data_IF_952213957734
#
_entry.id   IF_952213957734
#
_cell.length_a   1.000
_cell.length_b   1.000
_cell.length_c   1.000
_cell.angle_alpha   90.00
_cell.angle_beta   90.00
_cell.angle_gamma   90.00
#
_symmetry.space_group_name_H-M   'P 1'
#
loop_
_entity.id
_entity.type
_entity.pdbx_description
1 polymer ?
#
# COMPACT_ATOMS: atom_id res chain seq x y z
N UNK A 1 -22.74 12.50 17.42
CA UNK A 1 -21.87 11.51 16.99
C UNK A 1 -20.41 11.78 17.27
N UNK A 2 -19.81 10.40 17.59
CA UNK A 2 -18.59 9.87 17.33
C UNK A 2 -17.79 10.10 16.12
N UNK A 3 -16.90 10.85 16.03
CA UNK A 3 -15.88 10.99 14.74
C UNK A 3 -16.15 9.53 14.40
N UNK A 4 -16.17 9.18 12.74
CA UNK A 4 -15.57 7.71 12.71
C UNK A 4 -14.06 7.13 12.71
N UNK A 5 -13.80 6.37 13.51
CA UNK A 5 -11.97 5.98 13.37
C UNK A 5 -11.34 6.11 12.18
N UNK A 6 -10.66 6.74 11.77
CA UNK A 6 -9.37 7.23 10.44
C UNK A 6 -7.90 6.27 10.53
N UNK A 7 -7.75 5.55 10.03
CA UNK A 7 -6.36 5.05 10.10
C UNK A 7 -5.74 4.86 8.70
N UNK A 8 -4.71 5.19 9.09
CA UNK A 8 -3.61 5.87 7.48
C UNK A 8 -2.97 4.45 7.97
N UNK A 9 -2.81 3.44 6.24
CA UNK A 9 -1.53 2.87 6.05
C UNK A 9 -0.48 3.04 5.13
N UNK A 10 0.32 3.41 5.19
CA UNK A 10 1.73 3.71 4.44
C UNK A 10 3.06 2.71 4.42
N UNK A 11 3.03 2.76 2.93
CA UNK A 11 3.77 2.41 2.33
C UNK A 11 3.43 1.89 0.79
N UNK A 12 4.55 0.63 0.47
CA UNK A 12 4.45 0.20 -1.20
C UNK A 12 3.18 -0.14 -1.22
N UNK A 13 2.63 -0.35 -2.44
CA UNK A 13 1.94 -1.19 -3.23
C UNK A 13 2.33 -1.40 -4.49
N UNK A 14 3.09 -2.70 -3.80
CA UNK A 14 3.50 -2.99 -4.92
C UNK A 14 3.03 -3.73 -6.30
N UNK A 15 2.86 -4.17 -7.56
CA UNK A 15 2.43 -4.75 -8.72
C UNK A 15 3.74 -6.02 -8.77
N UNK A 16 3.16 -6.73 -8.25
CA UNK A 16 3.60 -8.01 -8.12
C UNK A 16 3.87 -9.12 -9.23
N UNK A 17 4.28 -9.57 -9.88
CA UNK A 17 4.67 -10.72 -10.91
C UNK A 17 4.66 -11.66 -10.69
N UNK A 18 3.79 -12.54 -10.38
CA UNK A 18 3.91 -14.09 -9.83
C UNK A 18 4.22 -15.38 -11.03
N UNK A 19 5.60 -15.52 -11.28
CA UNK A 19 5.74 -17.52 -12.12
C UNK A 19 5.58 -18.10 -10.85
N UNK A 20 4.41 -19.15 -10.90
CA UNK A 20 3.95 -20.26 -10.36
C UNK A 20 5.28 -21.39 -10.88
N UNK A 21 5.60 -22.58 -9.77
CA UNK A 21 6.39 -23.52 -10.35
C UNK A 21 5.29 -24.36 -11.21
N UNK A 22 4.34 -24.21 -11.78
CA UNK A 22 3.41 -24.59 -12.72
C UNK A 22 3.50 -23.80 -13.91
N UNK A 23 4.43 -22.89 -13.77
CA UNK A 23 3.94 -22.10 -15.12
C UNK A 23 3.40 -21.19 -15.13
N UNK A 24 2.48 -20.87 -14.41
CA UNK A 24 1.34 -19.45 -14.20
C UNK A 24 1.99 -18.43 -14.16
N UNK A 25 1.47 -17.14 -14.65
CA UNK A 25 1.65 -16.15 -14.37
C UNK A 25 0.85 -14.88 -13.98
N UNK A 26 0.93 -14.61 -12.56
CA UNK A 26 -0.54 -14.13 -11.98
C UNK A 26 0.20 -12.61 -11.49
N UNK A 27 -0.60 -11.36 -11.47
CA UNK A 27 -0.48 -10.19 -11.43
C UNK A 27 -1.31 -9.79 -9.96
N UNK A 28 -0.76 -9.16 -8.78
CA UNK A 28 -1.29 -8.65 -7.99
C UNK A 28 -0.45 -7.15 -7.25
N UNK A 29 -1.36 -6.55 -6.56
CA UNK A 29 -1.30 -5.28 -6.15
C UNK A 29 -0.91 -6.27 -4.42
N UNK A 30 0.18 -5.97 -3.55
CA UNK A 30 0.56 -6.38 -2.11
C UNK A 30 0.52 -5.98 -1.68
N UNK A 31 1.65 -6.51 -0.63
CA UNK A 31 1.70 -4.99 0.60
C UNK A 31 0.76 -4.59 1.05
N UNK A 32 0.74 -3.01 1.10
CA UNK A 32 -0.38 -1.98 1.76
C UNK A 32 -1.98 -2.63 1.29
N UNK A 33 -2.27 -2.93 0.63
CA UNK A 33 -3.28 -3.82 0.34
C UNK A 33 -4.04 -4.74 1.17
N UNK A 34 -3.23 -5.52 1.83
CA UNK A 34 -3.57 -6.60 2.78
C UNK A 34 -4.19 -6.11 3.98
N UNK A 35 -3.21 -5.11 4.31
CA UNK A 35 -3.99 -4.48 5.68
C UNK A 35 -4.70 -3.87 5.80
N UNK A 36 -5.05 -2.88 4.38
CA UNK A 36 -5.83 -2.08 4.20
C UNK A 36 -7.31 -2.73 3.70
N UNK A 37 -7.36 -3.76 3.48
CA UNK A 37 -8.53 -4.98 3.69
C UNK A 37 -9.04 -5.37 4.60
N UNK A 38 -7.78 -5.76 5.32
CA UNK A 38 -7.88 -6.31 6.56
C UNK A 38 -8.58 -5.24 7.70
N UNK A 39 -8.13 -4.23 7.67
CA UNK A 39 -8.43 -2.90 8.93
C UNK A 39 -10.24 -2.44 8.27
N UNK A 40 -10.47 -2.40 6.81
CA UNK A 40 -11.77 -2.09 6.48
C UNK A 40 -12.84 -3.47 6.80
N UNK A 41 -12.70 -4.17 6.54
CA UNK A 41 -13.56 -5.27 7.08
C UNK A 41 -13.70 -5.15 8.91
N UNK A 42 -12.81 -4.94 9.92
CA UNK A 42 -12.69 -5.22 10.95
C UNK A 42 -13.63 -3.52 11.10
N UNK A 43 -13.20 -2.22 10.76
CA UNK A 43 -14.51 -1.56 11.47
C UNK A 43 -14.86 -1.33 10.67
N UNK A 44 -15.73 -2.00 9.66
CA UNK A 44 -16.97 -2.08 8.80
C UNK A 44 -17.09 -0.31 8.68
N UNK A 45 -18.48 0.08 9.55
CA UNK A 45 -19.21 1.30 8.84
C UNK A 45 -18.78 2.11 10.49
N UNK A 46 -17.82 2.04 10.95
CA UNK A 46 -17.54 2.67 11.97
C UNK A 46 -16.26 3.46 12.50
N UNK A 47 -15.47 3.21 10.77
CA UNK A 47 -14.34 3.55 10.79
C UNK A 47 -13.75 3.65 8.90
N UNK A 48 -12.35 4.55 8.99
CA UNK A 48 -12.12 5.04 7.82
C UNK A 48 -10.63 4.57 7.28
N UNK A 49 -10.41 3.71 6.37
CA UNK A 49 -8.88 3.55 6.22
C UNK A 49 -8.52 4.32 4.99
N UNK A 50 -7.30 4.53 5.36
CA UNK A 50 -6.42 5.56 4.31
C UNK A 50 -5.06 5.22 3.56
N UNK A 51 -5.08 4.08 2.72
CA UNK A 51 -3.83 3.96 2.08
C UNK A 51 -2.93 5.32 1.93
N UNK A 52 -2.02 5.20 1.92
CA UNK A 52 -0.56 6.01 1.83
C UNK A 52 0.24 5.44 1.11
N UNK A 53 0.29 5.75 -0.47
CA UNK A 53 1.43 5.11 -1.06
C UNK A 53 1.46 5.98 -2.30
N UNK A 54 2.79 5.64 -2.88
CA UNK A 54 3.45 6.67 -4.17
C UNK A 54 3.25 5.52 -5.18
N UNK A 55 2.80 5.45 -6.01
CA UNK A 55 2.15 4.66 -7.40
C UNK A 55 2.39 4.99 -8.86
N UNK A 56 2.82 4.03 -9.32
CA UNK A 56 3.06 4.60 -10.81
C UNK A 56 1.56 4.98 -11.39
N UNK A 57 1.40 6.00 -12.58
CA UNK A 57 0.40 6.46 -12.76
C UNK A 57 -0.20 5.41 -13.54
N UNK A 58 -0.21 4.43 -14.33
CA UNK A 58 -0.62 3.38 -14.63
C UNK A 58 -1.50 2.08 -13.88
N UNK A 59 -1.02 2.17 -12.68
CA UNK A 59 -1.54 1.33 -11.67
C UNK A 59 -2.68 1.77 -11.01
N UNK A 60 -2.84 2.90 -11.06
CA UNK A 60 -4.51 3.71 -10.73
C UNK A 60 -5.65 3.08 -10.65
N UNK A 61 -5.96 2.65 -12.03
CA UNK A 61 -7.35 1.45 -11.89
C UNK A 61 -7.50 0.44 -11.31
N UNK A 62 -5.74 -0.13 -11.61
CA UNK A 62 -6.03 -1.46 -10.82
C UNK A 62 -6.18 -1.49 -9.43
N UNK A 63 -5.37 -0.58 -8.58
CA UNK A 63 -5.19 -0.52 -7.22
C UNK A 63 -6.73 0.02 -7.19
N UNK A 64 -7.50 0.84 -7.68
CA UNK A 64 -8.90 1.40 -6.94
C UNK A 64 -9.48 -0.10 -7.46
N UNK A 65 -9.10 -0.52 -8.36
CA UNK A 65 -9.73 -1.92 -8.47
C UNK A 65 -10.26 -3.13 -7.50
N UNK A 66 -9.03 -3.03 -6.59
CA UNK A 66 -8.77 -3.96 -5.50
C UNK A 66 -9.72 -3.48 -4.08
N UNK A 67 -9.79 -1.96 -4.14
CA UNK A 67 -10.83 -1.83 -3.47
C UNK A 67 -12.27 -1.47 -3.40
N UNK A 68 -12.92 -1.69 -4.33
CA UNK A 68 -13.57 -1.08 -5.05
C UNK A 68 -15.40 -1.96 -3.90
N UNK A 69 -15.12 -3.02 -3.68
CA UNK A 69 -16.13 -3.19 -2.82
C UNK A 69 -15.82 -2.68 -0.91
N UNK A 70 -15.16 -1.72 -0.95
CA UNK A 70 -14.70 -1.41 0.53
C UNK A 70 -14.82 -0.26 0.19
N UNK A 71 -16.50 0.41 0.60
CA UNK A 71 -16.53 1.23 0.59
C UNK A 71 -16.07 2.64 2.23
N UNK A 72 -15.66 1.92 2.83
CA UNK A 72 -15.04 3.11 4.06
C UNK A 72 -13.42 2.80 3.68
N UNK A 73 -12.48 2.65 2.65
CA UNK A 73 -11.48 2.50 2.01
C UNK A 73 -11.76 4.07 1.03
N UNK A 74 -10.05 5.06 2.10
CA UNK A 74 -10.33 6.19 1.08
C UNK A 74 -9.19 6.41 0.20
N UNK A 75 -9.52 6.50 -1.14
CA UNK A 75 -8.12 6.15 -1.61
C UNK A 75 -7.53 7.86 -1.62
N UNK A 76 -7.91 8.95 -0.91
CA UNK A 76 -7.25 10.45 -1.18
C UNK A 76 -5.52 10.22 -0.72
N UNK A 77 -4.80 9.57 0.27
CA UNK A 77 -3.77 9.08 0.15
C UNK A 77 -2.58 8.45 -0.91
N UNK A 78 -3.51 7.95 -1.94
CA UNK A 78 -2.71 7.58 -3.31
C UNK A 78 -1.67 8.51 -4.16
N UNK A 79 -0.70 8.55 -4.27
CA UNK A 79 -0.03 9.77 -5.40
C UNK A 79 0.52 9.21 -6.13
N UNK A 80 0.25 9.44 -7.42
CA UNK A 80 0.40 9.43 -9.07
C UNK A 80 1.55 9.89 -9.55
N UNK A 81 2.11 11.12 -9.23
CA UNK A 81 2.77 12.07 -9.79
C UNK A 81 4.06 11.91 -9.91
N UNK A 82 4.61 11.24 -11.28
CA UNK A 82 5.73 11.10 -11.33
C UNK A 82 6.78 10.20 -11.11
N UNK A 83 5.64 9.15 -10.23
CA UNK A 83 6.64 8.11 -9.42
C UNK A 83 6.48 6.70 -10.41
N UNK A 84 7.73 6.09 -9.97
CA UNK A 84 7.52 4.52 -10.46
C UNK A 84 6.88 3.55 -10.18
N UNK A 85 6.26 3.43 -8.95
CA UNK A 85 5.73 2.68 -8.10
C UNK A 85 7.05 1.47 -7.90
N UNK A 86 6.35 0.92 -7.09
CA UNK A 86 7.22 -0.49 -6.56
C UNK A 86 6.60 -1.43 -7.39
N UNK A 87 7.78 -2.18 -7.97
CA UNK A 87 7.34 -3.75 -8.79
C UNK A 87 8.25 -4.68 -8.71
N UNK A 88 7.77 -5.67 -8.04
CA UNK A 88 8.43 -6.99 -7.32
C UNK A 88 8.31 -8.07 -8.25
N UNK A 89 9.47 -9.15 -9.21
CA UNK A 89 8.99 -10.56 -9.43
C UNK A 89 9.47 -11.62 -8.52
N UNK A 90 8.15 -12.07 -8.39
CA UNK A 90 8.42 -13.49 -7.35
C UNK A 90 8.52 -14.82 -8.46
N UNK A 91 9.40 -15.23 -8.20
CA UNK A 91 9.52 -16.56 -8.87
C UNK A 91 9.35 -17.67 -8.37
N UNK A 92 8.88 -18.62 -8.27
CA UNK A 92 8.28 -19.94 -7.40
C UNK A 92 9.10 -21.09 -8.10
N UNK A 93 10.10 -21.21 -7.50
CA UNK A 93 10.83 -23.16 -7.89
C UNK A 93 9.99 -23.76 -7.32
N UNK A 94 9.57 -23.99 -6.70
CA UNK A 94 8.52 -25.04 -5.69
C UNK A 94 7.52 -24.23 -4.98
N UNK A 95 6.74 -25.05 -4.14
CA UNK A 95 5.92 -24.62 -2.88
C UNK A 95 6.62 -23.70 -2.23
N UNK A 96 7.70 -24.20 -1.47
CA UNK A 96 8.42 -23.19 -0.51
C UNK A 96 9.66 -22.46 -0.66
N UNK A 97 10.02 -22.87 -2.31
CA UNK A 97 11.16 -21.93 -2.56
C UNK A 97 10.25 -21.00 -3.57
N UNK A 98 10.99 -19.82 -3.23
CA UNK A 98 10.99 -18.65 -4.87
C UNK A 98 12.15 -17.54 -4.10
N UNK A 99 12.33 -16.66 -5.39
CA UNK A 99 13.35 -16.05 -6.12
C UNK A 99 12.34 -14.54 -5.97
N UNK A 100 13.18 -13.44 -5.43
CA UNK A 100 12.40 -12.38 -4.87
C UNK A 100 13.26 -11.24 -5.72
N UNK A 101 12.59 -10.34 -6.49
CA UNK A 101 13.67 -9.08 -7.41
C UNK A 101 13.38 -7.76 -7.27
N UNK A 102 13.60 -7.36 -6.74
CA UNK A 102 13.04 -5.43 -6.72
C UNK A 102 13.65 -4.89 -8.03
N UNK A 103 12.48 -4.96 -9.26
CA UNK A 103 12.50 -4.08 -10.37
C UNK A 103 12.08 -2.81 -10.38
N UNK A 104 11.43 -2.24 -9.60
CA UNK A 104 11.82 -0.94 -9.14
C UNK A 104 11.06 -0.37 -7.78
N UNK A 105 11.34 0.88 -7.25
CA UNK A 105 10.94 1.27 -6.16
C UNK A 105 10.69 2.78 -6.28
N UNK A 106 9.30 2.45 -5.09
CA UNK A 106 8.50 3.83 -4.78
C UNK A 106 9.32 4.72 -4.34
N UNK A 107 9.20 6.50 -4.68
CA UNK A 107 10.44 7.44 -4.30
C UNK A 107 9.34 7.24 -2.69
N UNK A 108 10.45 7.70 -1.15
CA UNK A 108 10.09 7.62 -0.33
C UNK A 108 8.81 8.54 0.51
N UNK A 109 7.78 7.90 1.00
CA UNK A 109 6.94 8.72 1.42
C UNK A 109 7.53 9.65 2.83
N UNK A 110 7.27 11.13 2.44
CA UNK A 110 7.39 12.18 3.37
C UNK A 110 6.49 12.69 3.64
N UNK A 111 6.64 14.13 4.78
CA UNK A 111 5.87 14.36 5.74
C UNK A 111 4.58 15.27 5.12
N UNK A 112 4.83 15.59 3.53
CA UNK A 112 3.75 16.03 3.09
C UNK A 112 3.04 15.41 2.67
N UNK A 113 2.94 13.93 2.25
CA UNK A 113 2.01 13.13 2.04
C UNK A 113 1.16 12.49 3.25
N UNK A 114 1.63 12.33 4.30
CA UNK A 114 0.68 12.36 5.67
C UNK A 114 0.17 13.84 6.27
N UNK A 115 0.56 14.55 6.04
CA UNK A 115 0.27 16.45 6.65
C UNK A 115 -1.45 16.19 6.51
N UNK A 116 -2.25 16.01 5.50
CA UNK A 116 -3.07 16.20 5.58
C UNK A 116 -3.86 15.00 6.80
N UNK A 117 -3.69 14.38 7.28
CA UNK A 117 -4.14 13.13 7.95
C UNK A 117 -3.83 12.73 9.10
N UNK A 118 -2.87 13.87 9.62
CA UNK A 118 -2.88 13.83 11.26
C UNK A 118 -3.73 14.15 12.22
N UNK A 119 -5.15 14.24 11.97
CA UNK A 119 -6.27 13.54 12.78
C UNK A 119 -6.55 12.40 12.33
N UNK A 120 -5.63 11.39 12.07
CA UNK A 120 -5.71 9.74 12.03
C UNK A 120 -5.83 9.36 13.26
N UNK A 121 -6.27 8.29 14.36
CA UNK A 121 -6.40 7.53 15.06
C UNK A 121 -4.88 6.91 15.22
N UNK A 122 -4.62 6.59 14.06
CA UNK A 122 -3.21 5.59 14.03
C UNK A 122 -2.50 5.61 13.06
N UNK A 123 -1.39 5.06 12.71
CA UNK A 123 -0.94 5.02 11.49
C UNK A 123 -0.11 4.02 11.78
N UNK A 124 -0.18 3.03 10.47
CA UNK A 124 0.27 1.78 10.22
C UNK A 124 1.71 2.01 8.82
N UNK A 125 2.77 1.86 9.47
CA UNK A 125 3.53 1.52 8.31
C UNK A 125 4.01 0.39 7.80
N UNK A 126 3.96 -0.13 6.64
CA UNK A 126 4.22 -1.81 6.25
C UNK A 126 5.45 -1.06 5.11
N UNK A 127 7.20 -0.93 5.46
CA UNK A 127 7.51 -1.15 4.20
C UNK A 127 8.01 -2.41 3.57
N UNK A 128 8.65 -2.04 2.52
CA UNK A 128 9.68 -3.39 2.08
C UNK A 128 10.87 -3.31 2.55
N UNK A 129 11.48 -2.38 2.11
CA UNK A 129 12.43 -1.61 2.31
C UNK A 129 13.07 -0.51 3.34
N UNK A 130 13.73 -0.27 3.68
CA UNK A 130 14.34 0.99 4.34
C UNK A 130 14.17 2.14 3.70
N UNK A 131 14.08 2.11 2.41
CA UNK A 131 13.88 3.45 1.59
C UNK A 131 12.62 4.04 1.45
N UNK A 132 11.36 3.24 1.65
CA UNK A 132 10.27 3.66 1.30
C UNK A 132 9.35 5.09 2.28
N UNK A 133 9.81 4.77 3.15
CA UNK A 133 9.50 5.72 4.37
C UNK A 133 10.81 6.37 4.88
N UNK A 134 10.57 7.60 4.87
CA UNK A 134 11.53 8.46 5.83
C UNK A 134 11.18 8.16 6.96
N UNK A 135 12.27 8.63 7.56
CA UNK A 135 12.38 9.36 8.97
C UNK A 135 11.97 10.21 9.47
N UNK A 136 12.29 11.50 8.63
CA UNK A 136 11.81 12.63 8.91
C UNK A 136 9.85 12.47 8.95
N UNK A 137 9.41 11.74 7.85
CA UNK A 137 8.00 10.70 8.46
C UNK A 137 7.25 10.52 9.71
N UNK A 138 8.26 9.19 10.65
CA UNK A 138 8.12 8.87 11.35
C UNK A 138 8.39 9.52 12.46
N UNK A 139 9.30 10.89 12.61
CA UNK A 139 9.29 11.89 13.38
C UNK A 139 8.12 13.11 13.37
N UNK A 140 7.51 13.35 12.28
CA UNK A 140 6.34 13.87 12.00
C UNK A 140 5.35 14.06 12.49
N UNK A 141 5.27 12.97 13.07
CA UNK A 141 3.89 11.98 13.63
C UNK A 141 4.07 12.05 15.02
N UNK A 142 3.71 12.77 16.03
CA UNK A 142 4.04 12.69 17.45
C UNK A 142 2.26 12.35 18.00
#
# INVERSE_FOLDING_TARGET
MANPLKIVVAGPIPRDTISTYENDIIMRYGCVTHPVIALSKLLDTNGVVIPVSNIHKKDIDGIANEFKEFSNVNLAGINSKKDRGTVILLDFKDQNNREEKQLACMNPIRPKHIKKHLDAAAFVFVPITDFEISLSTLKYIK
#
